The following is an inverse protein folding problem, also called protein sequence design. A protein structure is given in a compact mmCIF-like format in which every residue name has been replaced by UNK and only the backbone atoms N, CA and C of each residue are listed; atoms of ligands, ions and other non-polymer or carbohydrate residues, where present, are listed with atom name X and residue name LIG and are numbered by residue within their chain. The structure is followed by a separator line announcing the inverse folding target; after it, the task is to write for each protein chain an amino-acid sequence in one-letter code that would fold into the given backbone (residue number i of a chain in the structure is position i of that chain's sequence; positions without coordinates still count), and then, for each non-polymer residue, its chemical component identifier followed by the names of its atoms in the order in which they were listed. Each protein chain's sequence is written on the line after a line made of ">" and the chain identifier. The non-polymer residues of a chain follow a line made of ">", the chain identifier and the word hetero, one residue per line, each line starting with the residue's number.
data_IF_434719070396
#
_entry.id   IF_434719070396
#
_cell.length_a   1.000
_cell.length_b   1.000
_cell.length_c   1.000
_cell.angle_alpha   90.00
_cell.angle_beta   90.00
_cell.angle_gamma   90.00
#
_symmetry.space_group_name_H-M   'P 1'
#
loop_
_entity.id
_entity.type
_entity.pdbx_description
1 polymer ?
#
# COMPACT_ATOMS: atom_id res chain seq x y z
N UNK A 1 13.04 -11.70 -18.52
CA UNK A 1 12.76 -11.51 -16.98
C UNK A 1 11.42 -11.39 -16.38
N UNK A 2 10.32 -12.03 -16.01
CA UNK A 2 9.19 -11.88 -15.64
C UNK A 2 9.12 -10.65 -14.66
N UNK A 3 8.36 -9.57 -14.86
CA UNK A 3 7.58 -8.37 -13.81
C UNK A 3 7.26 -9.43 -12.64
N UNK A 4 7.92 -9.25 -11.99
CA UNK A 4 7.33 -9.43 -10.52
C UNK A 4 6.35 -8.82 -10.20
N UNK A 5 4.52 -9.25 -9.82
CA UNK A 5 3.79 -9.13 -9.43
C UNK A 5 3.39 -8.95 -8.41
N UNK A 6 2.85 -8.62 -7.19
CA UNK A 6 2.30 -8.45 -6.14
C UNK A 6 0.81 -8.15 -5.99
N UNK A 7 -0.28 -8.79 -5.00
CA UNK A 7 -1.91 -8.24 -4.89
C UNK A 7 -0.96 -6.98 -3.74
N UNK A 8 -1.81 -5.69 -3.99
CA UNK A 8 -2.02 -4.88 -2.43
C UNK A 8 -3.50 -4.60 -2.43
N UNK A 9 -3.92 -4.57 -0.99
CA UNK A 9 -4.80 -3.91 -0.82
C UNK A 9 -5.20 -3.13 -0.30
N UNK A 10 -6.49 -2.38 -0.47
CA UNK A 10 -6.99 -1.36 0.55
C UNK A 10 -8.42 -1.42 0.51
N UNK A 11 -8.80 -0.43 1.77
CA UNK A 11 -10.29 -0.95 2.34
C UNK A 11 -10.78 0.64 1.86
N UNK A 12 -12.04 0.52 2.02
CA UNK A 12 -13.51 2.28 2.21
C UNK A 12 -14.32 1.98 3.13
N UNK A 13 -14.83 2.59 3.46
CA UNK A 13 -16.27 2.64 4.85
C UNK A 13 -16.89 3.33 4.25
N UNK A 14 -18.03 2.33 3.95
CA UNK A 14 -19.57 3.05 3.48
C UNK A 14 -20.71 3.35 4.68
N UNK A 15 -21.49 3.87 5.24
CA UNK A 15 -22.98 3.80 6.10
C UNK A 15 -23.38 2.20 6.05
N UNK A 16 -23.84 1.74 6.86
CA UNK A 16 -24.87 0.04 6.60
C UNK A 16 -26.16 0.60 5.90
N UNK A 17 -26.60 2.26 5.96
CA UNK A 17 -27.53 2.90 5.66
C UNK A 17 -27.39 2.71 4.24
N UNK A 18 -26.62 2.60 3.64
CA UNK A 18 -26.54 2.62 2.38
C UNK A 18 -26.71 1.52 1.39
N UNK A 19 -27.42 1.43 0.17
CA UNK A 19 -28.04 0.45 -0.67
C UNK A 19 -26.94 -0.22 -0.87
N UNK A 20 -26.68 -1.12 -1.83
CA UNK A 20 -25.33 -2.08 -2.30
C UNK A 20 -25.23 -0.94 -3.64
N UNK A 21 -26.11 -0.40 -4.04
CA UNK A 21 -26.52 0.10 -5.72
C UNK A 21 -25.59 1.85 -5.17
N UNK A 22 -25.77 2.45 -4.35
CA UNK A 22 -25.34 3.35 -3.68
C UNK A 22 -23.74 3.25 -3.54
N UNK A 23 -23.29 2.02 -2.82
CA UNK A 23 -21.85 1.73 -2.14
C UNK A 23 -21.11 1.64 -3.71
N UNK A 24 -21.79 0.61 -4.63
CA UNK A 24 -21.08 0.60 -5.92
C UNK A 24 -21.18 1.71 -6.97
N UNK A 25 -21.88 2.41 -6.67
CA UNK A 25 -21.74 4.01 -7.40
C UNK A 25 -20.45 4.98 -6.74
N UNK A 26 -20.06 4.90 -5.50
CA UNK A 26 -18.77 5.12 -5.32
C UNK A 26 -17.55 4.31 -5.52
N UNK A 27 -17.78 3.12 -5.30
CA UNK A 27 -16.83 2.14 -5.75
C UNK A 27 -15.45 2.81 -7.07
N UNK A 28 -15.87 3.10 -8.02
CA UNK A 28 -14.98 3.67 -8.72
C UNK A 28 -14.13 5.48 -8.17
N UNK A 29 -14.55 6.02 -7.71
CA UNK A 29 -13.94 7.08 -6.86
C UNK A 29 -12.77 6.39 -5.88
N UNK A 30 -13.04 5.49 -5.39
CA UNK A 30 -12.16 4.73 -4.20
C UNK A 30 -11.11 3.76 -4.69
N UNK A 31 -11.62 3.14 -5.71
CA UNK A 31 -10.87 2.34 -6.47
C UNK A 31 -9.75 3.29 -6.96
N UNK A 32 -10.21 4.52 -7.73
CA UNK A 32 -9.12 5.50 -8.20
C UNK A 32 -7.87 6.36 -7.32
N UNK A 33 -8.38 6.84 -5.99
CA UNK A 33 -7.73 6.66 -5.18
C UNK A 33 -7.11 6.45 -4.72
N UNK A 34 -7.00 5.10 -4.40
CA UNK A 34 -6.65 3.71 -3.94
C UNK A 34 -5.11 3.13 -5.16
N UNK A 35 -5.58 3.68 -6.96
CA UNK A 35 -4.65 3.89 -7.19
C UNK A 35 -3.40 4.99 -7.52
N UNK A 36 -4.48 5.80 -7.14
CA UNK A 36 -3.33 6.98 -7.49
C UNK A 36 -2.23 6.87 -5.94
N UNK A 37 -2.65 6.58 -4.80
CA UNK A 37 -1.98 5.84 -4.06
C UNK A 37 -0.57 5.46 -4.18
N UNK A 38 -0.63 4.18 -4.50
CA UNK A 38 -0.06 3.40 -5.38
C UNK A 38 0.95 3.37 -6.07
N UNK A 39 0.91 4.14 -7.10
CA UNK A 39 1.18 4.96 -8.09
C UNK A 39 2.31 6.25 -7.76
N UNK A 40 2.13 7.04 -6.42
CA UNK A 40 2.59 7.69 -5.81
C UNK A 40 3.70 6.51 -4.86
N UNK A 41 3.35 5.72 -4.43
CA UNK A 41 4.40 4.55 -3.59
C UNK A 41 5.60 4.09 -4.35
N UNK A 42 5.99 4.00 -6.08
CA UNK A 42 6.26 3.90 -6.78
C UNK A 42 5.98 2.50 -7.75
N UNK A 43 4.78 2.20 -7.33
CA UNK A 43 3.63 0.68 -7.98
C UNK A 43 3.33 1.50 -9.17
N UNK A 44 3.51 0.37 -10.49
CA UNK A 44 2.77 0.33 -11.68
C UNK A 44 1.32 -0.87 -11.36
N UNK A 45 0.20 -0.30 -11.46
CA UNK A 45 -1.06 -0.37 -11.67
C UNK A 45 -1.09 -1.88 -12.84
N UNK A 46 -1.22 -3.14 -12.61
CA UNK A 46 -1.54 -3.81 -14.00
C UNK A 46 -3.03 -3.95 -14.10
N UNK A 47 -3.85 -4.22 -12.49
CA UNK A 47 -5.43 -4.30 -12.76
C UNK A 47 -5.70 -4.13 -11.41
N UNK A 48 -7.16 -4.15 -11.40
CA UNK A 48 -8.35 -4.03 -10.25
C UNK A 48 -9.19 -5.13 -10.47
N UNK A 49 -9.63 -5.72 -9.06
CA UNK A 49 -10.67 -6.60 -9.15
C UNK A 49 -11.62 -5.75 -9.00
N UNK A 50 -12.95 -6.21 -9.05
CA UNK A 50 -14.13 -5.30 -8.26
C UNK A 50 -14.54 -5.69 -6.85
N UNK A 51 -14.53 -3.65 -6.27
CA UNK A 51 -14.32 -4.31 -4.36
C UNK A 51 -15.63 -5.13 -4.23
N UNK A 52 -15.23 -5.63 -3.19
CA UNK A 52 -16.17 -6.77 -2.63
C UNK A 52 -16.42 -6.23 -0.82
N UNK A 53 -17.58 -6.64 -0.57
CA UNK A 53 -17.73 -6.39 1.13
C UNK A 53 -16.63 -7.51 2.20
N UNK A 54 -15.81 -6.98 2.53
CA UNK A 54 -14.54 -6.98 3.00
C UNK A 54 -14.97 -8.87 4.02
N UNK A 55 -16.18 -8.59 4.82
CA UNK A 55 -16.76 -9.67 5.74
C UNK A 55 -16.99 -10.54 4.98
N UNK A 56 -17.16 -10.91 3.26
CA UNK A 56 -17.11 -11.96 2.46
C UNK A 56 -15.70 -12.71 2.38
N UNK A 57 -14.87 -11.91 2.32
CA UNK A 57 -13.32 -12.48 1.92
C UNK A 57 -12.44 -12.77 3.66
N UNK A 58 -13.04 -12.27 4.59
CA UNK A 58 -12.23 -12.16 5.65
C UNK A 58 -12.74 -12.46 6.83
N UNK A 59 -12.07 -12.89 7.75
CA UNK A 59 -13.13 -13.41 9.06
C UNK A 59 -12.46 -12.61 10.13
N UNK A 60 -12.02 -11.22 10.29
CA UNK A 60 -11.74 -10.95 11.45
C UNK A 60 -11.70 -9.13 10.51
N UNK A 61 -12.59 -8.91 10.03
CA UNK A 61 -12.80 -7.26 9.98
C UNK A 61 -12.86 -6.42 10.79
N UNK A 62 -12.40 -5.69 11.48
CA UNK A 62 -13.01 -4.48 12.52
C UNK A 62 -13.66 -3.32 11.08
N UNK A 63 -15.11 -3.25 11.62
CA UNK A 63 -16.03 -2.45 10.84
C UNK A 63 -16.45 -1.43 12.25
N UNK A 64 -16.80 -0.31 12.04
CA UNK A 64 -17.53 0.30 12.96
C UNK A 64 -18.90 0.09 13.18
N UNK A 65 -20.20 -0.47 13.74
CA UNK A 65 -21.12 -0.70 14.28
C UNK A 65 -21.80 -0.30 12.58
N UNK A 66 -22.37 0.96 12.68
CA UNK A 66 -22.64 1.16 11.54
C UNK A 66 -22.28 1.43 10.11
N UNK A 67 -21.07 0.89 9.96
CA UNK A 67 -20.28 0.72 8.52
C UNK A 67 -20.51 -0.42 8.20
N UNK A 68 -19.97 -0.36 7.13
CA UNK A 68 -19.71 -1.43 5.68
C UNK A 68 -18.10 -1.70 5.28
N UNK A 69 -17.79 -2.17 5.41
CA UNK A 69 -16.31 -2.28 4.66
C UNK A 69 -16.03 -2.89 3.77
N UNK A 70 -15.49 -2.35 2.05
CA UNK A 70 -14.83 -2.92 1.07
C UNK A 70 -13.71 -3.11 1.32
N UNK A 71 -13.34 -4.15 0.39
CA UNK A 71 -12.07 -4.20 0.45
C UNK A 71 -11.67 -4.14 -1.10
N UNK A 72 -10.65 -3.47 -1.56
CA UNK A 72 -10.16 -3.28 -3.24
C UNK A 72 -9.04 -3.90 -3.26
N UNK A 73 -8.49 -4.79 -4.43
CA UNK A 73 -7.46 -4.92 -4.57
C UNK A 73 -6.73 -5.02 -5.99
N UNK A 74 -5.67 -4.70 -5.94
CA UNK A 74 -4.76 -3.89 -6.85
C UNK A 74 -3.99 -4.84 -7.07
N UNK A 75 -3.71 -6.03 -8.66
CA UNK A 75 -2.32 -6.22 -8.84
C UNK A 75 -1.16 -5.70 -9.40
N UNK A 76 0.21 -5.03 -8.87
CA UNK A 76 0.89 -4.10 -8.55
C UNK A 76 2.07 -4.85 -9.48
N UNK A 77 3.02 -3.97 -9.96
CA UNK A 77 4.33 -4.32 -10.28
C UNK A 77 5.02 -4.05 -8.92
N UNK A 78 6.18 -4.14 -8.78
CA UNK A 78 7.10 -4.19 -7.45
C UNK A 78 8.45 -3.70 -8.49
N UNK A 79 8.58 -2.33 -8.83
CA UNK A 79 9.91 -1.75 -8.81
C UNK A 79 11.02 -1.62 -7.74
N UNK A 80 12.17 -1.98 -7.77
CA UNK A 80 13.10 -1.37 -6.86
C UNK A 80 13.03 -0.20 -6.81
N UNK A 81 12.96 -0.17 -5.29
CA UNK A 81 12.61 1.38 -4.83
C UNK A 81 14.21 2.15 -4.44
N UNK A 82 14.82 2.96 -5.26
CA UNK A 82 15.95 3.38 -4.57
C UNK A 82 15.59 4.40 -3.63
N UNK A 83 16.68 3.44 -2.38
CA UNK A 83 16.53 4.20 -0.98
C UNK A 83 17.68 5.05 -0.51
N UNK A 84 17.69 6.33 -0.42
CA UNK A 84 18.77 7.50 -0.33
C UNK A 84 18.81 6.83 1.69
N UNK A 85 19.38 6.91 2.10
CA UNK A 85 19.75 7.53 3.72
C UNK A 85 20.95 8.35 3.86
N UNK A 86 20.57 9.17 4.57
CA UNK A 86 21.62 10.15 4.86
C UNK A 86 22.15 9.66 6.02
N UNK A 87 23.65 9.18 6.23
CA UNK A 87 23.89 8.89 7.60
C UNK A 87 24.75 9.97 8.20
N UNK A 88 23.79 10.51 9.70
CA UNK A 88 24.38 11.90 9.86
C UNK A 88 26.12 11.46 10.37
N UNK A 89 27.15 12.68 10.62
CA UNK A 89 28.51 12.64 10.59
C UNK A 89 28.47 11.60 11.86
N UNK A 90 27.83 11.92 12.55
CA UNK A 90 27.86 11.57 14.07
C UNK A 90 27.98 9.83 14.90
N UNK A 91 27.02 9.25 13.37
CA UNK A 91 27.21 7.92 13.11
C UNK A 91 27.69 7.22 12.20
N UNK A 92 28.74 7.72 11.37
CA UNK A 92 30.00 7.30 11.33
C UNK A 92 31.12 7.34 12.24
N UNK A 93 31.51 5.42 12.71
CA UNK A 93 32.24 5.28 13.53
C UNK A 93 33.32 5.98 13.26
N UNK A 94 34.03 6.20 14.10
CA UNK A 94 35.41 6.78 14.06
C UNK A 94 36.69 5.72 13.77
N UNK A 95 37.04 5.04 12.71
CA UNK A 95 37.65 4.04 12.11
C UNK A 95 38.53 4.72 11.21
N UNK A 96 39.28 6.27 11.71
CA UNK A 96 40.52 7.05 11.29
C UNK A 96 41.29 7.21 12.24
N UNK A 97 41.67 6.70 13.24
CA UNK A 97 43.11 6.16 14.06
C UNK A 97 44.03 5.20 14.33
N UNK A 98 43.89 4.37 13.32
CA UNK A 98 45.31 3.26 13.24
C UNK A 98 45.66 3.42 12.06
N UNK A 99 46.39 4.29 11.74
CA UNK A 99 47.82 4.34 10.31
C UNK A 99 48.19 5.39 10.67
N UNK A 100 49.00 5.20 11.89
CA UNK A 100 50.31 6.34 12.28
C UNK A 100 50.71 5.78 13.37
N UNK A 101 51.82 4.56 13.35
CA UNK A 101 52.72 4.17 14.42
C UNK A 101 53.47 2.66 14.04
N UNK A 102 54.03 2.75 12.99
CA UNK A 102 55.06 1.88 13.43
C UNK A 102 56.54 2.45 12.36
N UNK A 103 57.14 3.19 12.68
CA UNK A 103 57.99 3.66 12.57
C UNK A 103 59.15 2.58 13.42
#
# INVERSE_FOLDING_TARGET
>A
MGTLSVWSKGYYDVPDSWTEEMAQAVSPKYTKRFGEHLEREGFTILCFLKPVVAGAMEHNVFCEPDKRRYSIFAQVTRQPKELHFEIPDYAVPEMSKILTLAE
#
